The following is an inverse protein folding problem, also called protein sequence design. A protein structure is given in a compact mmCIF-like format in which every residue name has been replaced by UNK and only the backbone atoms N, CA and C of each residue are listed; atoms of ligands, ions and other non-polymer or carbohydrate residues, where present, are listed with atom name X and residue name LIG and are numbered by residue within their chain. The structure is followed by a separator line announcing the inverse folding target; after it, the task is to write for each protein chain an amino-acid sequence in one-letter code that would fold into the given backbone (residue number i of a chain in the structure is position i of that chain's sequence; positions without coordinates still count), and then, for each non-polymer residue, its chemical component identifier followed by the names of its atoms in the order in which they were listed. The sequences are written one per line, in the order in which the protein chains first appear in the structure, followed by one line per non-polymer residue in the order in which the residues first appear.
data_IF_563725385486
#
_entry.id   IF_563725385486
#
_cell.length_a   1.000
_cell.length_b   1.000
_cell.length_c   1.000
_cell.angle_alpha   90.00
_cell.angle_beta   90.00
_cell.angle_gamma   90.00
#
_symmetry.space_group_name_H-M   'P 1'
#
loop_
_entity.id
_entity.type
_entity.pdbx_description
1 polymer ?
#
# COMPACT_ATOMS: atom_id res chain seq x y z
N UNK A 1 23.16 7.41 -4.51
CA UNK A 1 22.30 6.22 -3.88
C UNK A 1 20.91 6.17 -4.25
N UNK A 2 20.31 5.67 -5.22
CA UNK A 2 19.26 5.56 -5.61
C UNK A 2 18.27 4.73 -4.38
N UNK A 3 17.59 6.00 -4.37
CA UNK A 3 16.73 5.98 -2.90
C UNK A 3 15.49 4.54 -3.29
N UNK A 4 15.97 3.54 -3.39
CA UNK A 4 14.89 2.26 -3.59
C UNK A 4 14.42 2.39 -2.34
N UNK A 5 13.53 2.99 -1.79
CA UNK A 5 12.96 3.11 -0.86
C UNK A 5 11.69 2.18 -0.40
N UNK A 6 10.52 2.97 0.37
CA UNK A 6 9.38 1.99 0.82
C UNK A 6 8.80 1.16 -0.67
N UNK A 7 9.23 1.24 -1.81
CA UNK A 7 9.06 0.57 -2.75
C UNK A 7 9.67 -0.48 -2.51
N UNK A 8 10.52 -1.09 -2.53
CA UNK A 8 11.31 -2.79 -2.60
C UNK A 8 10.31 -3.66 -1.40
N UNK A 9 9.55 -3.14 -0.65
CA UNK A 9 8.76 -3.72 0.45
C UNK A 9 7.90 -4.43 -0.20
N UNK A 10 7.47 -3.76 -1.58
CA UNK A 10 5.74 -4.22 -2.75
C UNK A 10 6.55 -4.54 -3.73
N UNK A 11 8.05 -5.14 -3.84
CA UNK A 11 8.37 -5.40 -5.23
C UNK A 11 7.46 -7.38 -5.15
N UNK A 12 7.99 -7.41 -4.31
CA UNK A 12 7.99 -9.65 -3.69
C UNK A 12 6.41 -9.66 -3.51
N UNK A 13 5.35 -8.93 -2.95
CA UNK A 13 4.10 -8.92 -3.25
C UNK A 13 3.67 -9.33 -4.26
N UNK A 14 2.84 -10.73 -3.87
CA UNK A 14 2.34 -11.09 -4.85
C UNK A 14 1.18 -12.50 -4.40
N UNK A 15 -0.15 -13.23 -5.22
CA UNK A 15 -1.05 -14.48 -5.09
C UNK A 15 0.00 -14.65 -4.43
N UNK A 16 0.71 -15.71 -5.28
CA UNK A 16 1.83 -16.99 -4.29
C UNK A 16 2.30 -16.73 -3.17
N UNK A 17 2.74 -15.47 -2.69
CA UNK A 17 3.59 -15.26 -1.58
C UNK A 17 2.37 -14.87 -0.35
N UNK A 18 1.41 -14.58 -1.18
CA UNK A 18 0.06 -14.82 0.30
C UNK A 18 -0.74 -16.20 0.57
N UNK A 19 -0.77 -17.10 -0.55
CA UNK A 19 -0.54 -18.30 -0.65
C UNK A 19 0.08 -19.25 -0.15
N UNK A 20 1.52 -18.71 0.04
CA UNK A 20 2.32 -19.78 0.60
C UNK A 20 2.59 -19.50 2.29
N UNK A 21 2.46 -17.64 2.81
CA UNK A 21 2.26 -17.57 3.96
C UNK A 21 1.16 -18.30 4.46
N UNK A 22 -0.45 -18.60 3.86
CA UNK A 22 -1.42 -18.93 4.42
C UNK A 22 -1.17 -21.03 4.51
N UNK A 23 -0.59 -21.20 3.23
CA UNK A 23 -1.00 -22.90 3.08
C UNK A 23 0.49 -23.79 3.09
N UNK A 24 1.36 -22.97 3.20
CA UNK A 24 2.95 -23.42 2.79
C UNK A 24 3.48 -24.68 4.06
N UNK A 25 4.25 -24.90 4.06
CA UNK A 25 4.49 -26.19 5.15
C UNK A 25 4.96 -25.31 6.40
N UNK A 26 5.24 -24.29 6.22
CA UNK A 26 5.39 -23.42 7.45
C UNK A 26 4.06 -22.26 8.02
N UNK A 27 3.38 -22.58 7.31
CA UNK A 27 2.46 -21.69 6.68
C UNK A 27 0.98 -21.70 8.25
N UNK A 28 0.66 -20.52 8.73
CA UNK A 28 -0.19 -20.50 10.18
C UNK A 28 -1.41 -19.58 9.04
N UNK A 29 -2.70 -19.91 9.85
CA UNK A 29 -3.65 -19.55 9.92
C UNK A 29 -3.62 -18.05 10.29
N UNK A 30 -3.96 -17.02 9.55
CA UNK A 30 -3.69 -15.76 9.22
C UNK A 30 -2.62 -15.04 8.51
N UNK A 31 -1.62 -16.02 8.18
CA UNK A 31 -0.52 -15.43 7.63
C UNK A 31 -0.28 -14.48 6.39
N UNK A 32 -1.59 -14.26 5.87
CA UNK A 32 -1.59 -13.30 4.98
C UNK A 32 -1.90 -12.27 5.04
N UNK A 33 -2.89 -11.81 5.89
CA UNK A 33 -3.80 -11.23 6.48
C UNK A 33 -2.67 -10.28 7.29
N UNK A 34 -1.89 -10.61 8.33
CA UNK A 34 -1.02 -10.29 8.92
C UNK A 34 0.26 -9.80 8.35
N UNK A 35 0.40 -9.88 6.93
CA UNK A 35 1.78 -9.69 6.07
C UNK A 35 1.18 -8.27 5.59
N UNK A 36 -0.48 -8.45 4.98
CA UNK A 36 -0.49 -7.02 4.85
C UNK A 36 -1.03 -5.91 6.25
N UNK A 37 -1.17 -6.38 7.10
CA UNK A 37 -1.55 -5.20 8.21
C UNK A 37 -0.17 -5.18 8.19
N UNK A 38 0.66 -5.47 8.42
CA UNK A 38 2.49 -4.44 8.19
C UNK A 38 2.84 -3.78 7.44
N UNK A 39 2.00 -4.00 6.00
CA UNK A 39 2.39 -2.95 5.07
C UNK A 39 1.44 -2.14 5.01
N UNK A 40 0.20 -1.74 5.49
CA UNK A 40 -0.52 -0.76 5.40
C UNK A 40 -0.02 0.67 5.96
N UNK A 41 0.86 0.59 7.45
CA UNK A 41 1.32 1.66 8.07
C UNK A 41 2.24 2.41 6.63
N UNK A 42 3.33 1.98 6.47
CA UNK A 42 4.44 1.63 5.40
C UNK A 42 3.43 2.60 4.50
N UNK A 43 2.36 2.42 3.99
CA UNK A 43 2.08 3.34 2.48
C UNK A 43 1.34 4.59 3.43
N UNK A 44 0.65 4.16 4.69
CA UNK A 44 -0.42 5.46 5.34
C UNK A 44 1.13 7.02 5.21
N UNK A 45 2.43 6.28 6.01
CA UNK A 45 3.03 7.06 5.97
C UNK A 45 3.80 7.48 5.09
N UNK A 46 3.97 6.81 3.47
CA UNK A 46 3.92 7.33 2.63
C UNK A 46 3.54 8.67 1.74
N UNK A 47 2.25 8.22 2.49
CA UNK A 47 0.78 8.97 1.42
C UNK A 47 0.92 10.50 2.35
N UNK A 48 1.44 9.99 3.40
CA UNK A 48 1.48 11.54 4.81
C UNK A 48 2.72 12.01 3.86
N UNK A 49 4.19 11.34 3.52
CA UNK A 49 5.08 12.69 3.10
C UNK A 49 4.88 13.37 2.01
N UNK A 50 4.29 12.66 1.21
CA UNK A 50 4.23 12.79 0.00
C UNK A 50 3.59 14.36 -0.47
N UNK A 51 2.24 14.62 0.24
CA UNK A 51 1.19 15.08 0.84
C UNK A 51 2.37 16.35 1.65
N UNK A 52 2.93 16.28 2.46
CA UNK A 52 3.59 17.38 3.07
C UNK A 52 4.35 17.67 1.97
N UNK A 53 5.09 17.38 1.09
CA UNK A 53 6.23 17.67 0.22
C UNK A 53 5.17 18.14 -0.93
N UNK A 54 4.26 18.01 -1.13
CA UNK A 54 3.41 18.19 -2.14
C UNK A 54 2.72 19.89 -1.62
N UNK A 55 2.53 20.44 -0.55
CA UNK A 55 1.78 21.37 0.17
C UNK A 55 3.23 22.25 0.68
N UNK A 56 4.40 22.04 0.46
CA UNK A 56 5.30 22.88 1.00
C UNK A 56 5.51 23.17 -0.86
N UNK A 57 5.81 22.58 -1.74
CA UNK A 57 5.91 22.87 -2.96
C UNK A 57 4.80 24.11 -3.44
N UNK A 58 3.33 23.50 -2.90
CA UNK A 58 2.93 25.00 -3.17
C UNK A 58 2.25 26.60 -2.38
N UNK A 59 3.09 26.01 -1.11
CA UNK A 59 2.95 27.09 -0.34
C UNK A 59 3.76 28.18 -0.71
N UNK A 60 4.55 28.23 -1.97
CA UNK A 60 5.75 29.00 -2.57
C UNK A 60 7.05 28.94 -1.54
N UNK A 61 6.83 28.78 -0.39
CA UNK A 61 8.36 28.79 0.25
C UNK A 61 9.38 28.29 -0.38
N UNK A 62 10.26 29.52 -0.73
CA UNK A 62 11.36 29.00 -1.25
C UNK A 62 12.48 28.61 -1.02
N UNK A 63 11.93 27.13 -1.43
CA UNK A 63 13.01 25.90 -1.64
C UNK A 63 13.82 25.83 -2.43
N UNK A 64 15.24 25.37 -1.78
CA UNK A 64 16.70 25.44 -2.61
C UNK A 64 16.00 23.84 -3.24
N UNK A 65 16.84 23.54 -4.16
CA UNK A 65 16.59 22.65 -5.19
C UNK A 65 14.69 22.23 -5.43
N UNK A 66 13.58 23.18 -5.53
CA UNK A 66 12.47 23.46 -6.25
C UNK A 66 12.35 21.80 -7.58
N UNK A 67 13.16 22.25 -8.39
CA UNK A 67 12.86 21.34 -9.40
C UNK A 67 13.39 19.75 -8.83
N UNK A 68 14.15 19.65 -8.63
CA UNK A 68 14.80 18.22 -7.64
C UNK A 68 13.59 17.42 -7.23
N UNK A 69 12.66 18.51 -5.85
CA UNK A 69 11.51 17.86 -4.79
C UNK A 69 10.29 17.89 -5.93
N UNK A 70 10.30 18.64 -6.91
CA UNK A 70 8.89 18.32 -8.14
C UNK A 70 9.14 16.77 -8.70
N UNK A 71 10.63 16.91 -9.63
CA UNK A 71 10.90 15.32 -10.02
C UNK A 71 10.68 14.25 -9.06
N UNK A 72 11.07 14.31 -7.79
CA UNK A 72 11.28 13.21 -6.84
C UNK A 72 10.26 13.11 -6.67
N UNK A 73 8.69 14.01 -6.24
CA UNK A 73 7.35 13.65 -6.04
C UNK A 73 6.78 13.13 -7.23
N UNK A 74 7.12 13.05 -8.82
CA UNK A 74 6.65 12.17 -9.36
C UNK A 74 6.95 10.74 -9.75
N UNK A 75 8.09 10.72 -9.18
CA UNK A 75 8.86 9.68 -9.27
C UNK A 75 8.14 8.30 -8.34
N UNK A 76 8.09 9.52 -6.91
CA UNK A 76 7.33 8.72 -5.52
C UNK A 76 6.05 8.14 -5.50
N UNK A 77 5.57 9.16 -6.19
CA UNK A 77 4.40 9.13 -6.36
C UNK A 77 3.67 8.46 -7.33
N UNK A 78 4.15 7.86 -8.32
CA UNK A 78 3.66 6.79 -9.65
C UNK A 78 4.62 5.54 -8.65
N UNK A 79 5.72 5.56 -8.01
CA UNK A 79 6.12 4.40 -6.89
C UNK A 79 5.22 3.97 -6.20
N UNK A 80 4.40 5.34 -5.60
CA UNK A 80 3.60 4.90 -4.54
C UNK A 80 2.47 4.02 -5.03
N UNK A 81 1.43 4.49 -6.53
CA UNK A 81 0.77 4.23 -7.23
C UNK A 81 0.82 2.79 -7.27
N UNK A 82 2.49 2.30 -7.91
CA UNK A 82 2.28 0.70 -8.41
C UNK A 82 2.25 -0.12 -7.40
N UNK A 83 2.74 0.23 -6.20
CA UNK A 83 2.65 -0.45 -4.60
C UNK A 83 1.25 -1.01 -4.42
N UNK A 84 0.31 0.34 -4.65
CA UNK A 84 -0.68 0.33 -4.37
C UNK A 84 -1.72 -0.82 -5.03
N UNK A 85 -1.19 -1.01 -6.59
CA UNK A 85 -1.98 -1.87 -7.40
C UNK A 85 -1.67 -3.20 -7.35
N UNK A 86 -0.17 -3.14 -7.25
CA UNK A 86 0.23 -5.02 -6.05
C UNK A 86 -0.15 -5.51 -5.69
N UNK A 87 -0.68 -4.76 -3.97
CA UNK A 87 -0.88 -4.79 -3.02
C UNK A 87 -2.30 -5.31 -3.31
N UNK A 88 -2.85 -4.49 -3.73
CA UNK A 88 -4.56 -4.73 -4.00
C UNK A 88 -5.00 -6.00 -5.15
N UNK A 89 -3.84 -6.00 -6.10
CA UNK A 89 -4.37 -7.05 -7.03
C UNK A 89 -4.11 -8.25 -6.00
N UNK A 90 -2.89 -8.76 -5.33
CA UNK A 90 -2.49 -9.95 -4.69
C UNK A 90 -3.47 -9.68 -4.16
N UNK A 91 -3.75 -9.01 -2.70
CA UNK A 91 -5.30 -9.23 -1.87
C UNK A 91 -6.46 -9.97 -2.67
N UNK A 92 -6.66 -8.71 -3.64
CA UNK A 92 -8.04 -9.80 -3.99
C UNK A 92 -7.89 -10.60 -4.66
N UNK A 93 -7.33 -10.91 -5.95
CA UNK A 93 -6.82 -12.56 -6.25
C UNK A 93 -6.93 -13.70 -4.93
N UNK A 94 -6.13 -13.25 -3.96
CA UNK A 94 -6.43 -14.30 -2.65
C UNK A 94 -7.83 -14.46 -2.12
N UNK A 95 -8.02 -13.23 -1.47
CA UNK A 95 -9.70 -12.93 -0.90
C UNK A 95 -10.91 -13.92 -2.18
N UNK A 96 -10.32 -13.59 -3.31
CA UNK A 96 -11.84 -14.67 -4.30
C UNK A 96 -11.23 -16.16 -3.73
N UNK A 97 -9.87 -16.52 -4.05
CA UNK A 97 -9.41 -17.77 -4.30
C UNK A 97 -9.43 -18.31 -2.86
N UNK A 98 -9.87 -18.08 -1.65
CA UNK A 98 -9.82 -18.50 -0.40
C UNK A 98 -10.71 -18.35 0.44
N UNK A 99 -11.79 -16.88 0.33
CA UNK A 99 -12.84 -16.06 1.06
C UNK A 99 -14.15 -16.29 0.17
N UNK A 100 -14.06 -16.93 -1.13
CA UNK A 100 -15.10 -16.88 -2.06
C UNK A 100 -16.35 -17.93 -1.88
N UNK A 101 -16.72 -17.57 -0.42
CA UNK A 101 -18.05 -17.93 0.02
C UNK A 101 -18.66 -17.07 1.37
N UNK A 102 -17.54 -16.53 2.27
CA UNK A 102 -17.47 -16.17 3.39
C UNK A 102 -17.21 -14.29 3.56
N UNK A 103 -18.10 -13.37 3.67
CA UNK A 103 -17.99 -12.18 3.73
C UNK A 103 -16.63 -11.83 4.93
N UNK A 104 -15.89 -10.92 5.05
CA UNK A 104 -14.55 -10.86 5.73
C UNK A 104 -15.90 -10.10 6.72
N UNK A 105 -16.14 -10.40 7.96
CA UNK A 105 -17.58 -9.15 9.02
C UNK A 105 -16.73 -7.97 9.09
N UNK A 106 -14.82 -8.10 9.43
CA UNK A 106 -14.54 -6.78 9.40
C UNK A 106 -13.75 -5.61 8.39
N UNK A 107 -14.16 -6.09 7.11
CA UNK A 107 -13.66 -4.89 6.27
C UNK A 107 -14.57 -4.50 4.75
N UNK A 108 -15.83 -4.81 5.94
CA UNK A 108 -16.83 -3.94 4.93
C UNK A 108 -16.65 -2.23 5.43
N UNK A 109 -16.37 -1.32 5.49
CA UNK A 109 -16.36 -0.10 5.01
C UNK A 109 -17.71 0.43 5.70
N UNK A 110 -17.66 0.64 6.78
CA UNK A 110 -18.41 1.32 7.65
C UNK A 110 -18.45 2.48 6.98
N UNK A 111 -19.21 2.96 5.35
CA UNK A 111 -19.87 4.05 4.95
C UNK A 111 -20.77 4.53 5.89
N UNK A 112 -20.29 4.89 7.08
CA UNK A 112 -21.59 6.06 7.76
C UNK A 112 -22.11 7.20 7.32
N UNK A 113 -23.04 7.47 7.14
CA UNK A 113 -23.87 8.75 7.27
C UNK A 113 -24.58 8.62 5.91
N UNK A 114 -26.07 7.67 6.38
CA UNK A 114 -27.06 8.41 5.26
C UNK A 114 -28.21 7.32 5.43
N UNK A 115 -28.60 7.67 7.15
CA UNK A 115 -30.21 7.61 7.60
C UNK A 115 -30.85 8.70 7.26
N UNK A 116 -31.95 7.82 6.36
CA UNK A 116 -33.25 8.55 6.22
C UNK A 116 -33.35 10.20 5.74
#
# INVERSE_FOLDING_TARGET
MSWKGHTRLFEDVSYDKLYDLEFGPDGYDDGGDDYIRALLPVLVDWKRRLEETRDRLRSGEDFPYREFAQRQIREESAAYQRALLKLSEAWLTYFFCCDGSGVPTSLIFEVDGGAK
#
